data_IF_289722595872
#
_entry.id   IF_289722595872
#
_cell.length_a   1.000
_cell.length_b   1.000
_cell.length_c   1.000
_cell.angle_alpha   90.00
_cell.angle_beta   90.00
_cell.angle_gamma   90.00
#
_symmetry.space_group_name_H-M   'P 1'
#
loop_
_entity.id
_entity.type
_entity.pdbx_description
1 polymer ?
#
# COMPACT_ATOMS: atom_id res chain seq x y z
N UNK A 1 -6.53 28.64 -66.94
CA UNK A 1 -6.49 28.65 -65.56
C UNK A 1 -7.52 28.48 -65.12
N UNK A 2 -7.79 27.07 -63.94
CA UNK A 2 -8.80 27.45 -62.71
C UNK A 2 -8.34 25.48 -62.60
N UNK A 3 -7.65 25.59 -61.02
CA UNK A 3 -6.84 24.91 -60.73
C UNK A 3 -7.83 24.59 -59.44
N UNK A 4 -8.48 23.04 -59.10
CA UNK A 4 -9.09 22.92 -58.30
C UNK A 4 -8.83 22.36 -57.08
N UNK A 5 -8.89 23.01 -55.77
CA UNK A 5 -8.10 22.63 -54.55
C UNK A 5 -9.35 21.56 -53.96
N UNK A 6 -8.89 20.05 -53.23
CA UNK A 6 -9.74 19.42 -52.85
C UNK A 6 -9.78 19.93 -50.91
N UNK A 7 -10.61 20.46 -50.34
CA UNK A 7 -10.56 20.98 -48.93
C UNK A 7 -10.66 19.67 -48.36
N UNK A 8 -9.33 19.31 -47.82
CA UNK A 8 -9.21 17.82 -46.48
C UNK A 8 -10.28 18.40 -45.59
N UNK A 9 -11.02 18.05 -44.96
CA UNK A 9 -11.44 18.25 -43.83
C UNK A 9 -10.91 17.60 -42.59
N UNK A 10 -10.10 18.06 -42.23
CA UNK A 10 -9.47 17.18 -40.66
C UNK A 10 -11.01 17.37 -39.79
N UNK A 11 -11.27 15.94 -39.51
CA UNK A 11 -12.02 15.85 -38.31
C UNK A 11 -11.03 15.47 -37.34
N UNK A 12 -10.87 16.36 -36.21
CA UNK A 12 -10.63 15.58 -35.36
C UNK A 12 -11.16 15.16 -33.89
N UNK A 13 -10.63 13.95 -34.09
CA UNK A 13 -11.04 12.47 -33.25
C UNK A 13 -11.15 13.18 -31.92
N UNK A 14 -12.23 13.41 -31.02
CA UNK A 14 -12.17 14.09 -29.89
C UNK A 14 -12.06 12.05 -29.26
N UNK A 15 -11.14 11.84 -29.24
CA UNK A 15 -11.07 10.45 -28.55
C UNK A 15 -11.44 10.87 -26.78
N UNK A 16 -12.71 10.85 -26.08
CA UNK A 16 -12.75 10.71 -25.04
C UNK A 16 -12.40 9.22 -24.38
N UNK A 17 -11.24 9.64 -23.77
CA UNK A 17 -10.80 8.32 -22.75
C UNK A 17 -11.95 7.67 -22.22
N UNK A 18 -12.47 6.96 -22.44
CA UNK A 18 -13.40 6.07 -21.40
C UNK A 18 -12.83 5.88 -19.92
N UNK A 19 -13.67 5.62 -18.63
CA UNK A 19 -12.93 5.64 -18.00
C UNK A 19 -12.26 4.10 -17.57
N UNK A 20 -11.64 3.44 -18.27
CA UNK A 20 -11.05 1.82 -17.90
C UNK A 20 -11.10 1.09 -16.48
N UNK A 21 -12.56 0.05 -17.12
CA UNK A 21 -12.54 -0.92 -15.89
C UNK A 21 -10.77 -1.52 -16.21
N UNK A 22 -10.23 -1.72 -15.42
CA UNK A 22 -9.19 -2.54 -15.08
C UNK A 22 -9.58 -3.88 -14.90
N UNK A 23 -9.39 -4.72 -16.20
CA UNK A 23 -9.32 -6.03 -16.94
C UNK A 23 -7.99 -6.32 -15.86
N UNK A 24 -8.02 -6.89 -14.62
CA UNK A 24 -6.94 -7.28 -13.44
C UNK A 24 -7.27 -8.80 -14.26
N UNK A 25 -6.01 -10.20 -14.16
CA UNK A 25 -6.03 -11.52 -14.60
C UNK A 25 -7.05 -11.80 -13.09
N UNK A 26 -8.30 -12.40 -13.57
CA UNK A 26 -9.48 -13.07 -12.89
C UNK A 26 -9.38 -13.27 -11.46
N UNK A 27 -8.07 -14.10 -10.82
CA UNK A 27 -7.77 -14.36 -9.63
C UNK A 27 -8.11 -13.29 -8.86
N UNK A 28 -6.99 -11.65 -9.47
CA UNK A 28 -6.40 -10.57 -8.84
C UNK A 28 -7.72 -9.73 -8.60
N UNK A 29 -8.81 -10.09 -9.57
CA UNK A 29 -9.89 -9.05 -9.98
C UNK A 29 -11.15 -9.23 -9.01
N UNK A 30 -10.91 -10.40 -8.89
CA UNK A 30 -12.25 -11.61 -7.66
C UNK A 30 -11.46 -11.35 -6.43
N UNK A 31 -10.48 -11.55 -6.19
CA UNK A 31 -9.73 -11.35 -5.00
C UNK A 31 -10.15 -9.20 -4.49
N UNK A 32 -9.85 -8.32 -5.49
CA UNK A 32 -10.06 -7.26 -4.99
C UNK A 32 -11.74 -6.45 -5.01
N UNK A 33 -12.60 -7.45 -5.79
CA UNK A 33 -13.65 -7.00 -5.62
C UNK A 33 -14.49 -7.96 -4.71
N UNK A 34 -13.46 -9.22 -3.72
CA UNK A 34 -14.22 -9.38 -2.48
C UNK A 34 -13.96 -8.66 -1.36
N UNK A 35 -12.27 -7.86 -1.81
CA UNK A 35 -12.40 -6.87 -0.18
C UNK A 35 -12.89 -5.45 -0.30
N UNK A 36 -13.40 -5.30 -1.77
CA UNK A 36 -13.89 -3.62 -1.60
C UNK A 36 -15.38 -3.66 -1.20
N UNK A 37 -16.04 -4.60 -1.51
CA UNK A 37 -17.75 -4.74 -1.06
C UNK A 37 -18.10 -5.30 0.42
N UNK A 38 -17.12 -5.12 1.58
CA UNK A 38 -17.33 -5.40 2.49
C UNK A 38 -17.08 -4.33 3.61
N UNK A 39 -17.78 -2.84 3.31
CA UNK A 39 -17.58 -1.70 4.53
C UNK A 39 -18.87 -2.12 5.69
N UNK A 40 -17.98 -2.44 7.00
CA UNK A 40 -18.62 -3.07 8.14
C UNK A 40 -18.72 -1.63 8.93
N UNK A 41 -20.14 -1.14 9.29
CA UNK A 41 -20.13 -0.02 10.48
C UNK A 41 -19.87 -0.05 11.64
N UNK A 42 -18.89 1.09 12.15
CA UNK A 42 -17.87 1.04 13.11
C UNK A 42 -19.23 1.03 14.74
N UNK A 43 -20.20 1.63 14.38
CA UNK A 43 -20.91 2.34 14.92
C UNK A 43 -21.21 0.97 15.70
N UNK A 44 -21.16 0.50 17.72
CA UNK A 44 -21.90 0.00 18.35
C UNK A 44 -20.74 -1.46 18.58
N UNK A 45 -19.59 -2.24 17.95
CA UNK A 45 -19.33 -2.33 18.68
C UNK A 45 -18.38 -2.55 19.85
N UNK A 46 -18.43 -3.14 20.66
CA UNK A 46 -17.97 -3.50 21.74
C UNK A 46 -16.21 -3.30 21.70
N UNK A 47 -15.12 -2.82 22.24
CA UNK A 47 -13.97 -2.77 21.75
C UNK A 47 -13.64 -4.24 21.87
N UNK A 48 -13.59 -4.76 20.62
CA UNK A 48 -13.04 -6.23 20.63
C UNK A 48 -12.05 -6.24 20.75
N UNK A 49 -11.18 -7.39 21.15
CA UNK A 49 -9.50 -8.00 22.08
C UNK A 49 -8.86 -7.76 20.58
N UNK A 50 -8.71 -6.11 19.85
CA UNK A 50 -7.75 -5.25 19.34
C UNK A 50 -6.69 -4.71 19.98
N UNK A 51 -7.15 -4.98 21.23
CA UNK A 51 -6.15 -5.04 22.70
C UNK A 51 -5.25 -6.43 23.46
N UNK A 52 -5.57 -6.97 22.45
CA UNK A 52 -4.15 -8.55 22.85
C UNK A 52 -4.01 -7.98 21.58
N UNK A 53 -2.73 -6.89 21.67
CA UNK A 53 -1.80 -6.89 21.14
C UNK A 53 -0.54 -7.58 21.57
N UNK A 54 0.01 -8.43 20.74
CA UNK A 54 1.31 -8.72 21.71
C UNK A 54 1.57 -8.04 22.67
N UNK A 55 1.88 -9.09 23.97
CA UNK A 55 2.31 -8.05 25.00
C UNK A 55 3.84 -7.03 25.07
N UNK A 56 4.27 -6.45 23.70
CA UNK A 56 5.48 -5.93 23.69
C UNK A 56 5.47 -4.71 24.23
N UNK A 57 6.44 -3.74 24.57
CA UNK A 57 6.67 -2.43 24.97
C UNK A 57 6.64 -1.35 23.14
N UNK A 58 5.44 -0.97 22.90
CA UNK A 58 5.87 0.21 21.83
C UNK A 58 6.66 1.18 22.08
N UNK A 59 6.43 1.77 23.13
CA UNK A 59 6.50 3.15 23.82
C UNK A 59 8.59 3.37 23.33
N UNK A 60 9.35 2.32 23.19
CA UNK A 60 10.73 2.22 22.46
C UNK A 60 10.46 2.75 21.22
N UNK A 61 9.61 2.16 20.19
CA UNK A 61 9.63 2.25 19.04
C UNK A 61 9.78 3.94 18.10
N UNK A 62 10.76 3.86 16.99
CA UNK A 62 10.80 5.03 16.70
C UNK A 62 10.85 5.16 15.36
N UNK A 63 10.17 5.93 14.57
CA UNK A 63 10.39 5.84 13.22
C UNK A 63 11.80 6.08 12.54
N UNK A 64 12.80 4.61 11.79
CA UNK A 64 13.21 5.35 10.85
C UNK A 64 13.74 6.50 10.20
N UNK A 65 14.55 6.81 10.71
CA UNK A 65 15.16 8.05 9.74
C UNK A 65 16.08 7.37 8.44
N UNK A 66 15.67 8.09 7.46
CA UNK A 66 16.48 8.25 6.05
C UNK A 66 17.64 9.40 6.31
N UNK A 67 18.50 9.37 6.02
CA UNK A 67 19.71 10.53 5.41
C UNK A 67 19.00 11.74 5.35
N UNK A 68 17.77 11.95 4.25
CA UNK A 68 16.85 13.01 4.25
C UNK A 68 15.36 12.67 4.25
N UNK A 69 15.08 12.66 5.92
CA UNK A 69 14.01 12.16 6.95
C UNK A 69 12.86 12.42 6.11
N UNK A 70 11.54 11.94 6.43
CA UNK A 70 10.55 12.00 6.10
C UNK A 70 9.78 13.35 7.05
N UNK A 71 8.69 14.16 6.64
CA UNK A 71 8.42 15.13 8.31
C UNK A 71 7.96 13.66 9.60
N UNK A 72 8.14 14.61 10.23
CA UNK A 72 8.01 14.06 11.90
C UNK A 72 6.39 13.33 11.94
N UNK A 73 6.41 12.92 12.47
CA UNK A 73 5.11 12.57 13.03
C UNK A 73 3.78 13.61 13.16
N UNK A 74 2.78 13.66 12.89
CA UNK A 74 2.10 14.76 13.49
C UNK A 74 1.71 15.25 15.08
N UNK A 75 1.70 16.43 15.99
CA UNK A 75 1.69 15.94 17.11
C UNK A 75 0.47 15.40 17.41
N UNK A 76 0.21 14.77 18.31
CA UNK A 76 -0.99 14.51 19.29
C UNK A 76 -1.61 12.91 18.66
N UNK A 77 -0.50 12.32 18.05
CA UNK A 77 -0.94 11.03 17.07
C UNK A 77 0.48 9.80 18.12
N UNK A 78 0.02 8.45 18.25
CA UNK A 78 0.61 7.61 18.84
C UNK A 78 0.66 6.21 17.81
N UNK A 79 1.71 5.50 17.69
CA UNK A 79 2.07 4.55 16.88
C UNK A 79 0.82 3.58 17.29
N UNK A 80 0.13 3.27 16.43
CA UNK A 80 -0.96 1.97 16.73
C UNK A 80 -0.82 0.81 16.02
N UNK A 81 -0.14 0.29 14.87
CA UNK A 81 0.16 -0.84 14.06
C UNK A 81 1.53 -0.40 13.38
N UNK A 82 2.27 -1.60 13.22
CA UNK A 82 3.53 -1.46 12.20
C UNK A 82 2.96 -2.97 11.16
N UNK A 83 3.07 -3.43 9.85
CA UNK A 83 2.60 -4.04 9.24
C UNK A 83 3.64 -4.31 8.14
N UNK A 84 4.24 -5.93 7.74
CA UNK A 84 4.85 -5.64 6.40
C UNK A 84 4.28 -6.20 5.44
N UNK A 85 4.32 -5.39 4.05
CA UNK A 85 3.70 -5.90 3.11
C UNK A 85 4.46 -6.20 1.87
N UNK A 86 3.87 -7.18 1.49
CA UNK A 86 4.21 -8.16 0.05
C UNK A 86 3.46 -7.45 -1.25
N UNK A 87 3.12 -6.91 -2.36
CA UNK A 87 3.02 -7.66 -3.27
C UNK A 87 3.47 -6.63 -4.59
N UNK A 88 2.67 -5.55 -5.18
CA UNK A 88 2.90 -5.26 -6.55
C UNK A 88 3.23 -3.90 -6.69
N UNK A 89 4.17 -2.99 -7.00
CA UNK A 89 3.72 -1.78 -7.90
C UNK A 89 3.13 -2.19 -8.98
N UNK A 90 2.05 -1.31 -9.69
CA UNK A 90 1.48 -0.90 -10.92
C UNK A 90 1.81 -0.20 -11.68
N UNK A 91 2.26 -0.28 -13.02
CA UNK A 91 2.68 0.62 -14.06
C UNK A 91 1.96 0.32 -15.48
N UNK A 92 1.65 1.76 -16.12
CA UNK A 92 1.29 1.99 -17.58
C UNK A 92 2.27 2.77 -18.16
N UNK A 93 2.08 2.00 -19.42
CA UNK A 93 3.12 2.50 -20.53
C UNK A 93 2.86 2.68 -21.76
N UNK A 94 3.14 3.87 -22.37
CA UNK A 94 3.07 4.68 -23.97
C UNK A 94 3.96 3.44 -24.72
N UNK A 95 3.06 2.63 -24.99
CA UNK A 95 3.62 1.82 -25.79
C UNK A 95 4.37 2.61 -27.29
N UNK A 96 3.61 3.63 -27.89
CA UNK A 96 3.87 4.74 -29.14
C UNK A 96 5.08 5.40 -28.96
N UNK A 97 5.73 5.47 -27.63
CA UNK A 97 6.71 5.95 -27.32
C UNK A 97 8.23 5.07 -26.31
N UNK A 98 9.04 4.85 -27.22
CA UNK A 98 9.57 3.94 -25.60
C UNK A 98 10.73 4.47 -24.92
N UNK A 99 10.71 6.00 -25.32
CA UNK A 99 11.50 6.72 -24.27
C UNK A 99 10.67 7.31 -23.16
N UNK A 100 9.38 6.98 -23.77
CA UNK A 100 8.26 7.72 -22.15
C UNK A 100 8.28 6.75 -20.76
N UNK A 101 8.58 7.42 -19.40
CA UNK A 101 8.22 7.11 -18.85
C UNK A 101 7.45 6.50 -18.20
N UNK A 102 7.39 5.18 -17.26
CA UNK A 102 5.90 4.65 -17.02
C UNK A 102 5.37 5.51 -16.00
N UNK A 103 4.10 5.71 -15.87
CA UNK A 103 3.20 6.18 -14.84
C UNK A 103 2.81 5.16 -14.24
N UNK A 104 2.84 5.74 -12.72
CA UNK A 104 2.03 5.00 -11.48
C UNK A 104 1.02 4.88 -12.01
N UNK A 105 0.12 3.28 -11.49
CA UNK A 105 -0.88 3.04 -11.83
C UNK A 105 -1.48 2.31 -10.53
N UNK A 106 -1.30 2.85 -9.36
CA UNK A 106 -1.38 2.21 -8.31
C UNK A 106 -0.36 1.01 -7.18
N UNK A 107 -0.88 0.41 -6.50
CA UNK A 107 -0.23 -1.26 -5.89
C UNK A 107 -1.49 -1.79 -5.07
N UNK A 108 -0.65 -2.75 -4.80
CA UNK A 108 -1.61 -3.58 -4.31
C UNK A 108 -0.81 -5.09 -3.01
N UNK A 109 -1.00 -4.90 -2.31
CA UNK A 109 -0.50 -5.69 -1.32
C UNK A 109 -0.82 -6.56 0.20
N UNK A 110 -0.69 -7.62 0.76
CA UNK A 110 -0.98 -8.18 1.72
C UNK A 110 -0.02 -7.59 2.69
N UNK A 111 -0.54 -7.37 3.82
CA UNK A 111 0.00 -7.03 5.17
C UNK A 111 0.06 -7.64 6.15
N UNK A 112 1.34 -8.37 6.68
CA UNK A 112 1.45 -9.29 8.42
C UNK A 112 1.93 -8.18 9.50
N UNK A 113 1.05 -8.14 10.37
CA UNK A 113 1.26 -7.45 11.69
C UNK A 113 2.92 -7.69 12.06
N UNK A 114 3.24 -7.07 12.30
CA UNK A 114 5.25 -6.89 12.46
C UNK A 114 5.19 -6.02 13.50
N UNK A 115 4.24 -5.58 14.67
CA UNK A 115 4.30 -4.74 15.69
C UNK A 115 5.45 -5.06 16.85
N UNK A 116 4.98 -6.32 16.96
CA UNK A 116 5.56 -6.37 18.38
C UNK A 116 7.09 -7.25 18.11
N UNK A 117 7.08 -7.91 16.66
CA UNK A 117 8.62 -8.14 15.97
C UNK A 117 9.27 -6.42 15.82
N UNK A 118 8.79 -5.29 15.51
CA UNK A 118 9.18 -4.15 16.03
C UNK A 118 10.04 -4.20 17.04
N UNK A 119 9.24 -4.29 18.00
CA UNK A 119 9.46 -3.62 19.28
C UNK A 119 10.42 -4.46 20.14
N UNK A 120 10.50 -5.82 19.37
CA UNK A 120 11.77 -6.89 20.06
C UNK A 120 12.92 -6.33 18.96
N UNK A 121 12.94 -6.13 17.75
CA UNK A 121 13.43 -5.71 16.78
C UNK A 121 13.12 -4.93 15.38
N UNK A 122 13.44 -3.74 15.87
CA UNK A 122 13.46 -2.75 14.11
C UNK A 122 14.30 -3.63 13.06
N UNK A 123 15.15 -3.98 13.08
CA UNK A 123 16.37 -4.90 12.34
C UNK A 123 15.90 -5.87 12.13
N UNK A 124 15.02 -7.10 12.45
CA UNK A 124 14.04 -8.35 12.21
C UNK A 124 13.12 -7.89 11.44
N UNK A 125 12.17 -7.13 12.10
CA UNK A 125 11.41 -6.58 11.14
C UNK A 125 11.66 -6.16 9.86
N UNK A 126 12.81 -5.27 9.53
CA UNK A 126 13.18 -4.74 8.19
C UNK A 126 13.56 -6.03 7.38
N UNK A 127 14.46 -6.91 7.87
CA UNK A 127 14.86 -8.34 7.20
C UNK A 127 14.21 -9.07 6.73
N UNK A 128 12.90 -9.05 7.35
CA UNK A 128 11.67 -9.46 7.12
C UNK A 128 10.92 -9.09 5.75
N UNK A 129 11.11 -7.66 5.30
CA UNK A 129 10.46 -7.53 4.64
C UNK A 129 11.28 -7.62 3.01
N UNK A 130 13.13 -7.51 3.06
CA UNK A 130 13.35 -7.89 1.92
C UNK A 130 13.51 -9.74 1.85
N UNK A 131 13.51 -10.58 2.97
CA UNK A 131 13.35 -12.27 2.96
C UNK A 131 11.70 -11.98 2.24
N UNK A 132 10.83 -11.23 2.30
CA UNK A 132 9.62 -11.68 1.26
C UNK A 132 9.76 -10.73 0.37
N UNK A 133 10.57 -10.47 -0.36
CA UNK A 133 10.90 -10.01 -1.06
C UNK A 133 11.98 -10.56 -1.91
N UNK A 134 13.17 -11.56 -1.47
CA UNK A 134 13.48 -12.11 -2.16
C UNK A 134 13.14 -13.97 -2.74
N UNK A 135 12.00 -14.13 -1.56
CA UNK A 135 11.37 -15.24 -1.96
C UNK A 135 10.49 -15.08 -3.18
N UNK A 136 11.40 -15.21 -4.55
CA UNK A 136 10.85 -15.43 -5.80
C UNK A 136 9.82 -16.45 -5.90
N UNK A 137 9.42 -17.90 -4.88
CA UNK A 137 8.31 -18.70 -5.18
C UNK A 137 7.40 -18.85 -3.96
N UNK A 138 7.06 -17.32 -3.43
CA UNK A 138 6.06 -16.63 -2.67
C UNK A 138 5.55 -15.96 -3.57
N UNK A 139 4.32 -16.39 -4.68
CA UNK A 139 3.59 -15.36 -4.86
C UNK A 139 2.71 -15.17 -3.36
N UNK A 140 2.17 -13.54 -3.47
CA UNK A 140 2.00 -13.19 -2.51
C UNK A 140 1.27 -14.03 -1.36
N UNK A 141 1.40 -14.18 -0.02
CA UNK A 141 1.74 -15.21 0.48
C UNK A 141 -0.18 -15.10 0.53
N UNK A 142 -1.16 -16.28 0.35
CA UNK A 142 -2.39 -15.87 0.90
C UNK A 142 -2.87 -16.61 2.31
N UNK A 143 -1.59 -17.45 2.70
CA UNK A 143 -1.59 -17.72 4.55
C UNK A 143 -0.18 -17.65 4.73
N UNK A 144 -0.03 -17.12 6.09
CA UNK A 144 1.41 -17.27 6.64
C UNK A 144 1.34 -18.34 7.77
N UNK A 145 2.25 -19.02 8.17
CA UNK A 145 2.26 -20.24 8.97
C UNK A 145 1.39 -19.29 10.58
N UNK A 146 0.77 -19.96 11.07
CA UNK A 146 0.04 -19.28 12.22
C UNK A 146 1.52 -19.15 13.50
N UNK A 147 2.47 -18.95 13.43
CA UNK A 147 3.21 -17.86 14.23
C UNK A 147 2.69 -16.58 14.47
N UNK A 148 1.79 -16.59 15.82
CA UNK A 148 0.88 -15.12 16.39
C UNK A 148 2.31 -13.74 15.68
N UNK A 149 3.56 -14.05 15.22
CA UNK A 149 3.93 -12.96 14.74
C UNK A 149 3.98 -12.32 13.19
N UNK A 150 3.20 -13.17 12.55
CA UNK A 150 3.10 -12.99 11.04
C UNK A 150 1.78 -12.98 10.64
N UNK A 151 0.94 -13.16 11.76
CA UNK A 151 -0.10 -12.91 10.89
C UNK A 151 -1.08 -11.91 10.24
N UNK A 152 -1.90 -12.24 8.93
CA UNK A 152 -2.25 -10.91 8.28
C UNK A 152 -3.25 -10.13 8.45
N UNK A 153 -2.97 -8.66 8.59
CA UNK A 153 -3.23 -7.75 9.50
C UNK A 153 -4.11 -6.79 8.67
N UNK A 154 -4.29 -6.81 7.35
CA UNK A 154 -4.88 -5.95 6.23
C UNK A 154 -4.58 -6.32 5.11
N UNK A 155 -5.06 -5.68 4.20
CA UNK A 155 -4.50 -5.39 2.44
C UNK A 155 -4.69 -3.76 2.57
N UNK A 156 -3.57 -3.74 1.68
CA UNK A 156 -3.49 -2.55 0.28
C UNK A 156 -3.98 -2.71 -0.64
N UNK A 157 -4.30 -1.36 -1.35
CA UNK A 157 -4.82 -1.03 -2.51
C UNK A 157 -5.44 0.37 -2.95
N UNK A 158 -4.90 0.39 -4.39
CA UNK A 158 -5.60 1.94 -5.18
C UNK A 158 -6.79 2.20 -5.14
N UNK A 159 -7.80 2.72 -4.51
CA UNK A 159 -9.05 2.88 -5.09
C UNK A 159 -8.97 3.82 -6.33
N UNK A 160 -8.42 4.71 -6.72
CA UNK A 160 -8.13 5.43 -7.70
C UNK A 160 -6.43 6.03 -7.71
N UNK A 161 -6.24 6.17 -8.53
CA UNK A 161 -4.73 6.92 -8.83
C UNK A 161 -3.92 7.82 -7.95
N UNK A 162 -4.74 8.55 -7.31
CA UNK A 162 -4.46 9.19 -5.90
C UNK A 162 -5.05 8.54 -4.13
N UNK A 163 -5.48 7.40 -4.16
CA UNK A 163 -5.82 7.46 -3.01
C UNK A 163 -5.00 5.87 -2.84
N UNK A 164 -4.04 5.97 -1.83
CA UNK A 164 -3.93 4.66 -0.90
C UNK A 164 -5.12 4.27 0.36
N UNK A 165 -5.45 2.90 -0.16
CA UNK A 165 -6.62 2.48 0.84
C UNK A 165 -5.83 1.57 1.63
N UNK A 166 -6.34 1.44 2.94
CA UNK A 166 -5.54 0.28 3.77
C UNK A 166 -6.68 -0.25 4.67
N UNK A 167 -7.02 -1.14 4.14
CA UNK A 167 -7.92 -2.42 4.87
C UNK A 167 -7.30 -3.40 6.14
N UNK A 168 -7.53 -2.60 7.23
CA UNK A 168 -7.15 -3.93 8.56
C UNK A 168 -8.07 -4.19 9.44
N UNK A 169 -9.31 -4.14 9.07
CA UNK A 169 -10.37 -4.69 9.39
C UNK A 169 -11.63 -5.85 8.35
N UNK A 170 -10.36 -7.18 8.36
CA UNK A 170 -10.68 -8.28 7.65
C UNK A 170 -10.42 -9.43 8.13
N UNK A 171 -11.43 -10.36 7.61
CA UNK A 171 -11.42 -11.70 8.36
C UNK A 171 -10.74 -12.24 7.10
N UNK A 172 -10.06 -13.41 7.32
CA UNK A 172 -9.84 -14.80 6.75
C UNK A 172 -10.74 -15.23 6.07
N UNK A 173 -10.37 -16.38 4.72
CA UNK A 173 -11.37 -16.49 3.62
C UNK A 173 -11.47 -17.80 3.58
N UNK A 174 -12.28 -18.48 3.30
CA UNK A 174 -11.61 -19.95 3.24
C UNK A 174 -12.14 -20.52 4.68
N UNK A 175 -10.90 -21.58 4.69
CA UNK A 175 -10.40 -22.20 5.84
C UNK A 175 -9.90 -21.31 6.78
N UNK A 176 -9.38 -20.40 6.46
CA UNK A 176 -8.71 -19.10 7.34
C UNK A 176 -9.29 -18.64 8.82
N UNK A 177 -9.25 -19.22 9.63
CA UNK A 177 -9.87 -18.39 10.82
C UNK A 177 -9.66 -17.50 10.86
N UNK A 178 -8.54 -16.45 10.26
CA UNK A 178 -8.17 -15.18 11.59
C UNK A 178 -8.94 -13.93 11.34
N UNK A 179 -8.69 -13.01 11.86
CA UNK A 179 -9.71 -11.51 12.12
C UNK A 179 -8.92 -10.25 12.28
N UNK A 180 -8.80 -9.62 11.94
CA UNK A 180 -7.98 -8.61 12.18
C UNK A 180 -9.22 -7.24 12.30
N UNK A 181 -9.58 -6.24 13.43
CA UNK A 181 -10.30 -5.37 13.41
C UNK A 181 -9.42 -3.98 14.46
N UNK A 182 -8.69 -3.40 13.38
CA UNK A 182 -7.49 -2.30 13.38
C UNK A 182 -8.31 -1.14 12.93
N UNK A 183 -8.46 -0.59 11.64
CA UNK A 183 -9.85 0.01 10.97
C UNK A 183 -9.50 0.15 9.68
N UNK A 184 -9.54 0.54 8.85
CA UNK A 184 -9.64 0.56 7.17
C UNK A 184 -10.13 1.90 6.95
N UNK A 185 -9.11 2.72 5.83
CA UNK A 185 -9.54 4.30 4.84
C UNK A 185 -8.66 4.60 4.06
N UNK A 186 -8.47 5.47 3.35
CA UNK A 186 -7.94 6.08 2.10
C UNK A 186 -6.81 7.31 2.44
N UNK A 187 -5.49 6.88 1.75
CA UNK A 187 -4.73 7.72 2.48
C UNK A 187 -4.44 8.52 1.25
N UNK A 188 -3.70 10.34 1.43
CA UNK A 188 -3.00 10.38 -0.14
C UNK A 188 -1.77 11.14 0.61
N UNK A 189 -0.50 10.74 -0.79
CA UNK A 189 0.59 11.05 -0.61
C UNK A 189 0.66 13.02 0.03
N UNK A 190 1.58 12.72 1.08
CA UNK A 190 1.77 14.30 1.33
C UNK A 190 3.66 14.94 1.11
N UNK A 191 4.43 13.67 1.28
CA UNK A 191 5.89 13.48 1.21
C UNK A 191 5.96 12.31 0.35
N UNK A 192 7.21 12.43 -0.03
CA UNK A 192 8.28 11.51 -0.80
C UNK A 192 9.57 11.92 0.03
N UNK A 193 10.70 10.91 0.19
CA UNK A 193 12.23 11.01 0.52
C UNK A 193 12.77 9.67 -0.49
N UNK A 194 13.77 9.63 -1.08
CA UNK A 194 14.30 8.32 -1.60
C UNK A 194 14.96 7.47 -0.47
N UNK A 195 14.53 6.43 -0.50
CA UNK A 195 14.81 5.21 0.05
C UNK A 195 16.40 5.77 0.43
N UNK A 196 17.11 5.31 1.42
CA UNK A 196 18.56 4.87 1.95
C UNK A 196 19.23 4.33 0.90
N UNK A 197 20.61 5.07 0.84
CA UNK A 197 21.10 4.77 0.22
C UNK A 197 22.00 3.03 0.23
N UNK A 198 21.78 2.72 1.58
CA UNK A 198 22.01 1.29 1.70
C UNK A 198 20.30 0.79 1.20
N UNK A 199 19.32 0.90 0.50
CA UNK A 199 18.45 0.16 0.72
C UNK A 199 19.15 -0.19 -0.85
N UNK A 200 18.23 -1.91 -1.21
CA UNK A 200 18.70 -2.29 -2.52
C UNK A 200 18.12 -1.96 -3.53
N UNK A 201 18.87 -1.81 -4.54
CA UNK A 201 18.84 -1.19 -6.12
C UNK A 201 17.54 -1.10 -6.26
N UNK A 202 16.70 -0.24 -7.02
CA UNK A 202 15.13 -0.50 -7.28
C UNK A 202 14.38 -0.50 -6.05
N UNK A 203 14.42 0.13 -4.85
CA UNK A 203 13.78 0.34 -4.30
C UNK A 203 12.70 1.77 -4.75
N UNK A 204 11.27 1.56 -4.46
CA UNK A 204 10.70 2.63 -4.64
C UNK A 204 10.86 3.72 -2.87
N UNK A 205 10.77 5.05 -3.10
CA UNK A 205 10.95 6.15 -2.36
C UNK A 205 9.95 5.31 -0.75
N UNK A 206 10.13 6.10 0.06
CA UNK A 206 9.59 6.33 1.35
C UNK A 206 9.01 7.37 1.14
N UNK A 207 7.69 7.13 2.18
CA UNK A 207 6.34 7.80 1.90
C UNK A 207 5.57 8.59 3.10
N UNK A 208 5.57 9.44 3.37
CA UNK A 208 4.76 9.60 4.19
C UNK A 208 3.37 9.99 3.43
N UNK A 209 2.05 9.45 4.50
CA UNK A 209 0.31 9.38 3.60
C UNK A 209 -0.55 10.25 4.66
N UNK A 210 -1.16 10.79 4.59
CA UNK A 210 -2.41 11.55 5.53
C UNK A 210 -3.83 10.96 4.90
N UNK A 211 -4.38 10.87 5.99
CA UNK A 211 -6.13 10.42 5.73
C UNK A 211 -6.67 11.25 4.89
N UNK A 212 -7.12 10.67 3.75
CA UNK A 212 -8.26 11.57 2.73
C UNK A 212 -9.27 12.06 3.58
N UNK A 213 -9.97 11.08 4.36
CA UNK A 213 -11.21 11.28 5.25
C UNK A 213 -11.17 10.95 6.77
N UNK A 214 -11.36 11.36 7.70
CA UNK A 214 -11.08 10.85 9.20
C UNK A 214 -12.18 10.39 9.67
N UNK A 215 -13.53 10.40 8.93
CA UNK A 215 -14.86 9.74 9.34
C UNK A 215 -14.45 8.29 9.18
N UNK A 216 -14.99 7.67 10.57
CA UNK A 216 -14.52 5.69 10.05
C UNK A 216 -13.08 4.86 10.11
N UNK A 217 -12.15 6.15 10.01
CA UNK A 217 -10.36 5.48 9.90
C UNK A 217 -9.97 6.33 11.48
N UNK A 218 -9.73 5.22 12.15
CA UNK A 218 -8.62 5.31 13.07
C UNK A 218 -7.36 6.04 12.82
N UNK A 219 -6.55 5.75 11.85
CA UNK A 219 -5.80 5.71 11.32
C UNK A 219 -5.64 7.92 10.80
N UNK A 220 -4.55 8.25 10.94
CA UNK A 220 -4.08 9.75 10.77
C UNK A 220 -3.23 10.17 9.70
N UNK A 221 -1.98 9.26 9.70
CA UNK A 221 -0.96 9.11 9.26
C UNK A 221 -0.28 7.57 8.64
N UNK A 222 0.08 7.52 7.45
CA UNK A 222 0.78 6.67 7.44
C UNK A 222 1.93 6.40 6.85
N UNK A 223 3.20 5.54 7.08
CA UNK A 223 4.22 6.00 6.74
C UNK A 223 4.75 4.93 6.23
N UNK A 224 5.11 4.75 4.81
CA UNK A 224 5.90 3.95 3.80
C UNK A 224 7.43 3.56 4.28
N UNK A 225 7.66 2.84 4.61
CA UNK A 225 9.34 3.03 5.00
C UNK A 225 9.97 1.73 4.29
N UNK A 226 11.17 1.61 4.69
CA UNK A 226 11.90 0.41 4.15
C UNK A 226 11.67 -0.55 3.49
N UNK A 227 11.80 0.09 2.43
CA UNK A 227 11.05 -0.81 0.61
C UNK A 227 12.62 -1.38 0.11
N UNK A 228 12.02 -2.28 -0.56
CA UNK A 228 12.64 -3.35 -1.41
C UNK A 228 11.56 -2.96 -2.72
N UNK A 229 11.99 -3.26 -3.88
CA UNK A 229 11.61 -3.28 -5.24
C UNK A 229 10.60 -2.10 -5.70
N UNK A 230 10.15 -2.64 -6.81
CA UNK A 230 9.01 -2.46 -7.47
C UNK A 230 9.42 -0.87 -7.98
N UNK A 231 9.95 0.26 -7.91
CA UNK A 231 10.85 0.94 -8.86
C UNK A 231 10.15 0.74 -10.48
N UNK A 232 9.89 1.33 -11.13
CA UNK A 232 9.75 1.33 -12.22
C UNK A 232 11.67 1.65 -13.44
N UNK A 233 11.35 0.74 -14.34
CA UNK A 233 12.22 1.15 -15.02
C UNK A 233 12.57 2.82 -15.48
N UNK A 234 13.31 3.38 -15.95
CA UNK A 234 13.84 4.37 -16.33
C UNK A 234 12.64 5.09 -18.08
N UNK A 235 12.58 4.05 -18.85
CA UNK A 235 11.73 4.25 -19.65
C UNK A 235 10.73 3.01 -20.73
N UNK A 236 9.28 2.97 -20.89
CA UNK A 236 8.70 1.68 -21.72
C UNK A 236 9.47 0.99 -22.79
N UNK A 237 10.78 1.06 -22.78
CA UNK A 237 11.52 0.45 -23.69
C UNK A 237 11.16 -1.17 -23.76
N UNK A 238 10.77 -2.12 -24.26
CA UNK A 238 10.49 -3.19 -23.83
C UNK A 238 9.40 -3.77 -22.82
N UNK A 239 8.56 -2.78 -22.54
CA UNK A 239 7.56 -2.97 -21.17
C UNK A 239 6.07 -3.45 -22.32
N UNK A 240 5.27 -4.06 -21.26
CA UNK A 240 3.85 -4.10 -21.85
C UNK A 240 2.97 -2.63 -21.40
N UNK A 241 1.92 -2.85 -22.00
CA UNK A 241 1.12 -1.26 -21.89
C UNK A 241 0.95 -1.50 -20.33
N UNK A 242 0.57 -2.02 -20.07
CA UNK A 242 0.25 -2.71 -18.31
C UNK A 242 1.43 -3.61 -18.06
N UNK A 243 2.35 -3.08 -16.72
CA UNK A 243 2.91 -4.46 -15.90
C UNK A 243 3.35 -4.17 -14.42
N UNK A 244 3.30 -5.17 -13.78
CA UNK A 244 3.85 -5.22 -12.34
C UNK A 244 5.47 -5.57 -12.12
N UNK A 245 5.43 -4.38 -11.06
CA UNK A 245 6.72 -4.70 -10.52
C UNK A 245 6.63 -5.28 -8.93
N UNK A 246 7.15 -6.40 -8.33
CA UNK A 246 7.24 -6.33 -6.99
C UNK A 246 7.85 -5.58 -6.01
N UNK A 247 7.43 -5.88 -5.12
CA UNK A 247 8.01 -5.04 -3.78
C UNK A 247 7.46 -5.49 -2.29
N UNK A 248 8.07 -5.03 -1.65
CA UNK A 248 8.10 -4.91 0.34
C UNK A 248 8.10 -3.74 0.56
N UNK A 249 7.52 -3.75 1.63
CA UNK A 249 7.75 -2.15 2.42
C UNK A 249 6.99 -2.70 3.87
N UNK A 250 7.13 -1.78 4.87
CA UNK A 250 7.29 -1.59 5.95
C UNK A 250 5.54 -0.50 5.86
N UNK A 251 4.69 -0.47 6.64
CA UNK A 251 3.90 0.20 7.11
C UNK A 251 3.58 0.27 8.19
N UNK A 252 4.12 1.99 9.25
CA UNK A 252 3.48 2.43 10.03
C UNK A 252 2.49 3.39 10.21
N UNK A 253 1.29 2.88 10.77
CA UNK A 253 0.13 3.50 11.21
C UNK A 253 -0.17 4.42 12.50
N UNK A 254 -0.76 5.63 12.18
CA UNK A 254 -0.21 6.42 13.57
C UNK A 254 -1.85 6.78 13.57
N UNK A 255 -2.35 7.08 15.26
CA UNK A 255 -3.81 7.73 15.12
C UNK A 255 -3.84 8.20 16.43
N UNK A 256 -4.31 8.74 16.60
CA UNK A 256 -5.21 9.82 17.78
C UNK A 256 -5.06 8.82 19.20
N UNK A 257 -4.31 8.99 20.59
CA UNK A 257 -4.69 8.37 21.29
C UNK A 257 -5.94 7.96 21.58
N UNK A 258 -6.30 6.58 22.21
CA UNK A 258 -8.11 6.76 22.51
C UNK A 258 -8.09 7.55 23.52
N UNK A 259 -8.81 8.61 23.72
CA UNK A 259 -9.37 9.50 24.82
C UNK A 259 -9.61 8.30 26.09
N UNK A 260 -8.64 8.02 27.00
CA UNK A 260 -8.89 7.60 28.17
C UNK A 260 -10.50 7.95 28.79
N UNK A 261 -11.44 7.47 28.16
CA UNK A 261 -13.09 7.51 28.80
C UNK A 261 -13.50 6.41 28.27
N UNK A 262 -13.76 5.43 29.26
CA UNK A 262 -14.82 5.23 30.10
C UNK A 262 -14.58 3.86 30.14
N UNK A 263 -14.53 3.96 32.34
CA UNK A 263 -14.07 3.00 32.90
C UNK A 263 -15.01 1.23 32.23
#
# INVERSE_FOLDING_TARGET
>A
MFFTLPTLLLTAGLAFAAPHQQEARSQDAEFYDSWSRKGHNFRGRTPSRAAEQCSCNTASIKLPQAPKPLPEVSEGLSLYHIAVGRGTQNYTCDLSNATAVPAAAGAVATLVNATCLTANSATLAWKLAGWAYQDKSAKVPTSFPENDFLRISGHHYFTDLTTAYFNLDTVGQGNDTWQSNYSQGGFKKVNATDAPADAIEGSVPWLKLTSKNDTGCAFQEVYRINTVGGAAPKTCAGQQAEFQIEYAAEYWFYAKPEASGYY
#
